data_IF_718278882548
#
_entry.id   IF_718278882548
#
_cell.length_a   1.000
_cell.length_b   1.000
_cell.length_c   1.000
_cell.angle_alpha   90.00
_cell.angle_beta   90.00
_cell.angle_gamma   90.00
#
_symmetry.space_group_name_H-M   'P 1'
#
loop_
_entity.id
_entity.type
_entity.pdbx_description
1 polymer ?
#
# COMPACT_ATOMS: atom_id res chain seq x y z
N UNK A 1 -10.78 -4.80 -22.68
CA UNK A 1 -9.87 -5.60 -21.97
C UNK A 1 -10.41 -7.03 -21.26
N UNK A 2 -10.33 -8.26 -21.05
CA UNK A 2 -11.12 -8.90 -19.82
C UNK A 2 -11.21 -8.50 -18.53
N UNK A 3 -12.24 -8.79 -17.78
CA UNK A 3 -12.65 -8.27 -16.61
C UNK A 3 -11.14 -8.93 -15.61
N UNK A 4 -11.21 -10.26 -16.12
CA UNK A 4 -10.02 -10.98 -15.42
C UNK A 4 -8.66 -10.19 -15.08
N UNK A 5 -8.11 -9.57 -16.46
CA UNK A 5 -6.82 -9.04 -16.81
C UNK A 5 -7.02 -8.15 -15.74
N UNK A 6 -8.25 -6.74 -15.17
CA UNK A 6 -8.16 -5.76 -14.83
C UNK A 6 -7.98 -6.03 -13.36
N UNK A 7 -8.91 -7.49 -12.56
CA UNK A 7 -8.66 -7.91 -11.56
C UNK A 7 -7.48 -8.33 -10.95
N UNK A 8 -6.81 -8.92 -12.09
CA UNK A 8 -5.30 -9.41 -11.85
C UNK A 8 -4.13 -8.33 -11.69
N UNK A 9 -4.75 -7.23 -12.66
CA UNK A 9 -3.45 -6.34 -12.88
C UNK A 9 -3.79 -5.46 -11.15
N UNK A 10 -5.13 -5.48 -10.66
CA UNK A 10 -4.98 -4.57 -9.49
C UNK A 10 -4.93 -5.00 -8.28
N UNK A 11 -4.65 -6.77 -7.94
CA UNK A 11 -4.18 -7.28 -7.02
C UNK A 11 -2.56 -7.42 -7.18
N UNK A 12 -2.46 -7.39 -8.51
CA UNK A 12 -0.58 -7.18 -8.24
C UNK A 12 -0.29 -5.70 -8.28
N UNK A 13 -0.98 -4.42 -8.33
CA UNK A 13 -0.75 -3.56 -8.24
C UNK A 13 -0.64 -3.58 -6.64
N UNK A 14 -1.58 -4.00 -5.57
CA UNK A 14 -1.87 -3.86 -4.49
C UNK A 14 -0.90 -4.50 -3.48
N UNK A 15 -0.53 -5.89 -4.07
CA UNK A 15 0.57 -6.08 -3.62
C UNK A 15 1.88 -6.08 -3.90
N UNK A 16 2.60 -4.86 -4.63
CA UNK A 16 3.43 -4.09 -4.92
C UNK A 16 3.44 -2.90 -4.04
N UNK A 17 2.66 -2.51 -3.83
CA UNK A 17 2.33 -1.07 -2.90
C UNK A 17 2.29 -1.68 -1.58
N UNK A 18 1.80 -3.05 -1.16
CA UNK A 18 1.90 -3.49 0.07
C UNK A 18 4.21 -4.07 0.38
N UNK A 19 4.31 -5.02 -0.67
CA UNK A 19 5.52 -4.62 -0.71
C UNK A 19 6.55 -3.65 -0.22
N UNK A 20 6.48 -2.58 -0.95
CA UNK A 20 6.93 -1.57 -1.14
C UNK A 20 7.07 -0.63 0.54
N UNK A 21 6.00 -0.82 1.28
CA UNK A 21 5.21 -0.09 2.38
C UNK A 21 6.00 -1.31 3.77
N UNK A 22 6.30 -2.87 3.20
CA UNK A 22 7.25 -3.56 4.25
C UNK A 22 8.20 -3.33 4.16
N UNK A 23 9.15 -3.02 2.96
CA UNK A 23 10.55 -2.79 2.52
C UNK A 23 10.97 -1.35 3.13
N UNK A 24 9.73 -0.26 3.08
CA UNK A 24 10.02 1.10 3.89
C UNK A 24 9.93 0.84 4.83
N UNK A 25 9.06 0.49 5.99
CA UNK A 25 9.06 0.17 7.19
C UNK A 25 10.16 -0.92 7.72
N UNK A 26 11.05 -1.96 7.54
CA UNK A 26 12.01 -2.25 7.37
C UNK A 26 13.35 -1.57 7.23
N UNK A 27 13.05 -0.54 6.44
CA UNK A 27 14.18 0.65 6.38
C UNK A 27 14.23 1.79 7.33
N UNK A 28 13.10 2.46 7.74
CA UNK A 28 12.78 2.80 8.84
C UNK A 28 13.14 2.18 10.36
N UNK A 29 13.59 1.21 10.28
CA UNK A 29 13.53 0.48 11.55
C UNK A 29 15.08 -0.17 11.73
N UNK A 30 15.12 -0.30 10.31
CA UNK A 30 17.11 -0.67 10.49
C UNK A 30 17.22 -1.86 11.55
N UNK A 31 16.59 -2.56 12.43
CA UNK A 31 16.76 -3.19 12.90
C UNK A 31 17.04 -2.99 14.56
N UNK A 32 16.93 -1.87 14.74
CA UNK A 32 16.64 -1.47 16.52
C UNK A 32 18.10 -1.14 17.08
N UNK A 33 18.07 0.25 16.80
CA UNK A 33 18.07 1.09 18.64
C UNK A 33 17.19 2.02 18.68
N UNK A 34 17.04 2.55 20.00
CA UNK A 34 15.92 3.03 20.96
C UNK A 34 15.94 4.39 20.52
N UNK A 35 16.61 5.13 19.78
CA UNK A 35 17.35 6.79 20.07
C UNK A 35 16.10 7.13 18.63
N UNK A 36 15.57 8.08 19.10
CA UNK A 36 14.74 8.77 17.93
C UNK A 36 13.87 8.05 17.67
N UNK A 37 13.33 7.25 18.80
CA UNK A 37 11.62 6.66 18.51
C UNK A 37 10.60 7.03 18.16
N UNK A 38 10.49 8.15 18.40
CA UNK A 38 9.07 9.52 18.22
C UNK A 38 8.92 9.42 17.10
N UNK A 39 10.45 10.02 16.11
CA UNK A 39 10.48 10.23 15.00
C UNK A 39 10.36 9.12 13.81
N UNK A 40 10.84 8.31 14.26
CA UNK A 40 10.79 6.49 13.31
C UNK A 40 9.36 6.58 13.43
N UNK A 41 8.94 6.13 14.80
CA UNK A 41 7.19 6.13 15.17
C UNK A 41 6.41 6.79 13.75
N UNK A 42 6.44 7.91 14.41
CA UNK A 42 6.03 9.18 13.44
C UNK A 42 5.92 9.19 11.50
N UNK A 43 7.57 8.94 11.41
CA UNK A 43 7.77 8.55 9.74
C UNK A 43 6.54 7.25 9.42
N UNK A 44 6.70 6.24 10.39
CA UNK A 44 6.63 4.50 10.00
C UNK A 44 4.99 4.86 9.49
N UNK A 45 4.25 5.79 10.83
CA UNK A 45 2.57 6.11 10.72
C UNK A 45 2.48 7.18 9.07
N UNK A 46 3.32 7.80 8.74
CA UNK A 46 3.32 8.64 7.68
C UNK A 46 3.54 7.75 6.03
N UNK A 47 4.37 6.82 6.33
CA UNK A 47 4.27 5.46 5.46
C UNK A 47 2.95 5.16 5.28
N UNK A 48 2.92 4.41 6.19
CA UNK A 48 1.51 3.91 6.13
C UNK A 48 0.21 4.27 5.73
N UNK A 49 -0.07 6.15 6.25
CA UNK A 49 -0.88 6.48 6.21
C UNK A 49 -0.86 6.61 4.40
N UNK A 50 0.40 7.16 3.58
CA UNK A 50 0.51 6.99 2.33
C UNK A 50 -0.26 6.36 1.40
N UNK A 51 0.39 4.57 1.55
CA UNK A 51 0.36 3.62 1.59
C UNK A 51 -1.52 3.38 1.31
N UNK A 52 -1.84 3.78 2.81
CA UNK A 52 -3.28 3.26 2.69
C UNK A 52 -4.37 4.37 1.74
N UNK A 53 -3.34 5.59 1.48
CA UNK A 53 -4.35 6.20 0.07
C UNK A 53 -3.91 5.91 -0.83
N UNK A 54 -3.01 5.20 -1.58
CA UNK A 54 -2.52 4.62 -2.93
C UNK A 54 -3.29 3.07 -2.87
N UNK A 55 -3.33 2.64 -1.62
CA UNK A 55 -4.85 1.13 -2.25
C UNK A 55 -5.73 1.51 -2.23
N UNK A 56 -6.48 2.48 -1.35
CA UNK A 56 -7.84 3.17 -1.83
C UNK A 56 -8.00 3.75 -3.02
N UNK A 57 -7.32 4.86 -3.69
CA UNK A 57 -7.11 4.90 -4.74
C UNK A 57 -7.04 3.87 -5.84
N UNK A 58 -6.18 2.63 -5.80
CA UNK A 58 -6.72 1.44 -6.59
C UNK A 58 -7.96 0.66 -6.33
N UNK A 59 -8.84 0.72 -5.69
CA UNK A 59 -9.50 -0.12 -5.20
C UNK A 59 -10.17 1.14 -6.08
N UNK A 60 -10.52 2.28 -5.57
CA UNK A 60 -11.77 3.51 -5.96
C UNK A 60 -11.13 3.12 -7.80
N UNK A 61 -9.89 3.46 -8.25
CA UNK A 61 -10.14 3.47 -9.78
C UNK A 61 -10.31 2.03 -10.52
N UNK A 62 -9.51 1.42 -9.98
CA UNK A 62 -9.44 0.26 -10.31
C UNK A 62 -10.08 -1.10 -10.48
N UNK A 63 -10.94 -1.09 -9.24
CA UNK A 63 -11.81 -2.29 -8.93
C UNK A 63 -13.13 -1.76 -8.49
N UNK A 64 -13.67 -0.63 -8.66
CA UNK A 64 -15.47 0.24 -9.25
C UNK A 64 -15.15 -0.09 -10.44
N UNK A 65 -14.84 -0.47 -11.65
CA UNK A 65 -15.35 -0.47 -13.00
C UNK A 65 -15.46 -1.97 -12.75
N UNK A 66 -15.02 -2.32 -12.18
CA UNK A 66 -15.44 -4.25 -12.27
C UNK A 66 -16.64 -4.93 -11.47
N UNK A 67 -17.29 -3.75 -10.57
CA UNK A 67 -18.36 -4.24 -9.42
C UNK A 67 -19.33 -3.61 -9.82
N UNK A 68 -20.06 -3.12 -10.62
CA UNK A 68 -21.68 -2.43 -11.19
C UNK A 68 -22.86 -3.84 -11.38
N UNK A 69 -22.66 -4.76 -11.17
CA UNK A 69 -23.85 -5.41 -11.27
C UNK A 69 -24.79 -5.09 -9.88
N UNK A 70 -26.10 -4.21 -9.87
CA UNK A 70 -26.75 -4.25 -9.47
C UNK A 70 -26.75 -4.04 -8.02
#
# INVERSE_FOLDING_TARGET
MNSFMKKAASYILVAVVLAITAIALLGIWEVIPLENVIRKILVSLFVIFVASVVVLFIFAVVIRDSGNKE
#
